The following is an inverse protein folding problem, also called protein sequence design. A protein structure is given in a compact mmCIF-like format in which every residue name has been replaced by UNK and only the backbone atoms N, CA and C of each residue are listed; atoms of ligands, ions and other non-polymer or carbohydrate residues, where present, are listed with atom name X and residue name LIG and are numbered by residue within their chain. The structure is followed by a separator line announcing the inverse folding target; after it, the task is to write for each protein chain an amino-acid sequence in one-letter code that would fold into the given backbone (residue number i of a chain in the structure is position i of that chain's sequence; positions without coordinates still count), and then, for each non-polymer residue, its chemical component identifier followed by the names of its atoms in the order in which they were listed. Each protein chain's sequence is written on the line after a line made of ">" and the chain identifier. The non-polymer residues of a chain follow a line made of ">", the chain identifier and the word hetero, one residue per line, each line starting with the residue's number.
data_IF_974216034421
#
_entry.id   IF_974216034421
#
_cell.length_a   1.000
_cell.length_b   1.000
_cell.length_c   1.000
_cell.angle_alpha   90.00
_cell.angle_beta   90.00
_cell.angle_gamma   90.00
#
_symmetry.space_group_name_H-M   'P 1'
#
loop_
_entity.id
_entity.type
_entity.pdbx_description
1 polymer ?
#
# COMPACT_ATOMS: atom_id res chain seq x y z
N UNK A 1 21.57 -43.74 25.98
CA UNK A 1 20.80 -42.99 25.34
C UNK A 1 20.37 -41.90 26.60
N UNK A 2 21.20 -40.75 27.03
CA UNK A 2 20.92 -39.99 27.69
C UNK A 2 20.20 -39.04 27.67
N UNK A 3 19.32 -38.34 28.46
CA UNK A 3 18.45 -37.33 28.39
C UNK A 3 18.87 -35.74 27.86
N UNK A 4 20.30 -35.88 27.94
CA UNK A 4 20.80 -34.60 26.81
C UNK A 4 20.30 -35.13 25.16
N UNK A 5 20.80 -35.83 24.79
CA UNK A 5 19.90 -36.79 23.58
C UNK A 5 18.67 -36.29 22.91
N UNK A 6 18.00 -36.65 24.02
CA UNK A 6 16.17 -36.55 23.87
C UNK A 6 16.34 -35.29 23.56
N UNK A 7 16.56 -34.22 24.58
CA UNK A 7 16.45 -32.89 24.24
C UNK A 7 17.17 -32.28 22.96
N UNK A 8 18.32 -32.45 22.78
CA UNK A 8 18.73 -32.30 21.66
C UNK A 8 18.04 -32.19 20.12
N UNK A 9 17.12 -33.74 20.17
CA UNK A 9 16.57 -34.34 19.01
C UNK A 9 15.16 -33.43 18.89
N UNK A 10 14.98 -32.86 19.99
CA UNK A 10 13.01 -32.41 20.42
C UNK A 10 13.34 -30.71 19.76
N UNK A 11 14.96 -30.11 20.10
CA UNK A 11 15.27 -28.71 19.51
C UNK A 11 15.39 -28.82 18.41
N UNK A 12 16.06 -30.08 17.55
CA UNK A 12 16.14 -30.06 15.90
C UNK A 12 14.68 -30.61 15.28
N UNK A 13 13.79 -31.06 15.45
CA UNK A 13 12.53 -31.34 14.92
C UNK A 13 11.49 -29.90 15.11
N UNK A 14 11.81 -28.89 15.89
CA UNK A 14 11.29 -27.44 15.98
C UNK A 14 11.93 -26.78 15.11
N UNK A 15 13.47 -26.86 14.50
CA UNK A 15 13.96 -26.21 13.68
C UNK A 15 13.15 -26.53 11.61
N UNK A 16 12.99 -27.79 11.47
CA UNK A 16 12.70 -28.38 10.56
C UNK A 16 11.41 -28.06 9.63
N UNK A 17 10.08 -27.30 10.30
CA UNK A 17 9.35 -27.09 9.47
C UNK A 17 9.52 -25.73 9.31
N UNK A 18 10.56 -24.61 9.30
CA UNK A 18 10.08 -23.67 8.78
C UNK A 18 10.83 -22.91 7.54
N UNK A 19 11.17 -23.89 6.95
CA UNK A 19 12.21 -23.66 5.88
C UNK A 19 11.77 -24.34 4.34
N UNK A 20 10.17 -24.67 4.26
CA UNK A 20 9.54 -25.44 3.20
C UNK A 20 8.83 -24.63 2.20
N UNK A 21 8.36 -23.22 2.28
CA UNK A 21 7.51 -22.76 1.32
C UNK A 21 8.36 -21.15 1.04
N UNK A 22 9.19 -20.64 0.01
CA UNK A 22 9.17 -19.59 -0.17
C UNK A 22 10.02 -19.96 -1.95
N UNK A 23 9.91 -20.94 -2.43
CA UNK A 23 10.70 -20.54 -3.70
C UNK A 23 10.24 -21.42 -5.00
N UNK A 24 8.74 -20.47 -5.07
CA UNK A 24 8.57 -20.34 -6.41
C UNK A 24 7.69 -19.35 -6.90
N UNK A 25 8.73 -18.14 -7.21
CA UNK A 25 8.16 -16.57 -7.51
C UNK A 25 8.29 -16.98 -8.89
N UNK A 26 7.00 -17.35 -9.73
CA UNK A 26 7.32 -17.15 -11.34
C UNK A 26 7.08 -15.79 -11.11
N UNK A 27 7.81 -15.11 -12.02
CA UNK A 27 6.85 -13.87 -12.82
C UNK A 27 5.66 -14.00 -13.45
N UNK A 28 4.46 -14.33 -12.79
CA UNK A 28 3.19 -14.24 -13.26
C UNK A 28 3.12 -12.85 -13.88
N UNK A 29 3.10 -12.80 -15.26
CA UNK A 29 2.62 -11.56 -16.05
C UNK A 29 1.20 -10.98 -15.80
N UNK A 30 0.91 -10.02 -15.10
CA UNK A 30 -0.39 -9.47 -15.03
C UNK A 30 -0.56 -9.23 -16.28
N UNK A 31 -0.86 -9.59 -17.08
CA UNK A 31 -2.17 -8.69 -18.12
C UNK A 31 -3.78 -8.82 -17.61
N UNK A 32 -3.81 -8.58 -16.50
CA UNK A 32 -4.83 -8.39 -15.43
C UNK A 32 -5.67 -7.34 -16.12
N UNK A 33 -6.62 -7.05 -16.29
CA UNK A 33 -7.71 -5.55 -16.66
C UNK A 33 -6.76 -4.29 -15.53
N UNK A 34 -6.42 -3.90 -16.19
CA UNK A 34 -5.77 -2.47 -15.45
C UNK A 34 -7.18 -1.49 -14.91
N UNK A 35 -8.31 -1.74 -14.93
CA UNK A 35 -9.35 -0.56 -14.92
C UNK A 35 -10.60 -1.86 -13.47
N UNK A 36 -10.73 -0.91 -12.78
CA UNK A 36 -11.79 -1.60 -11.53
C UNK A 36 -12.77 -0.42 -11.89
N UNK A 37 -13.90 -1.35 -11.59
CA UNK A 37 -15.58 -0.46 -11.40
C UNK A 37 -15.71 0.11 -12.94
N UNK A 38 -17.08 0.82 -13.15
CA UNK A 38 -17.23 1.56 -14.28
C UNK A 38 -16.08 2.28 -14.49
N UNK A 39 -15.92 2.65 -16.42
CA UNK A 39 -15.56 3.79 -16.73
C UNK A 39 -16.33 4.81 -16.12
N UNK A 40 -15.42 5.62 -15.78
CA UNK A 40 -15.58 7.43 -15.65
C UNK A 40 -16.87 8.17 -17.10
N UNK A 41 -17.62 8.55 -16.28
CA UNK A 41 -17.92 9.82 -17.34
C UNK A 41 -17.30 10.98 -17.86
N UNK A 42 -17.48 11.47 -18.81
CA UNK A 42 -16.48 12.65 -18.81
C UNK A 42 -16.76 13.95 -17.79
N UNK A 43 -18.19 13.71 -17.26
CA UNK A 43 -17.97 15.15 -16.22
C UNK A 43 -17.47 14.27 -14.92
N UNK A 44 -17.46 12.86 -14.57
CA UNK A 44 -16.60 12.38 -13.41
C UNK A 44 -15.12 12.57 -14.00
N UNK A 45 -14.64 12.38 -15.14
CA UNK A 45 -13.55 12.76 -15.57
C UNK A 45 -12.61 13.48 -15.31
N UNK A 46 -13.72 14.84 -15.83
CA UNK A 46 -13.19 16.32 -15.38
C UNK A 46 -13.11 16.66 -13.89
N UNK A 47 -14.49 15.93 -13.16
CA UNK A 47 -14.06 16.11 -11.98
C UNK A 47 -13.03 15.10 -10.93
N UNK A 48 -12.71 14.49 -11.79
CA UNK A 48 -11.03 13.34 -11.09
C UNK A 48 -9.84 14.38 -11.74
N UNK A 49 -10.14 15.29 -12.57
CA UNK A 49 -8.89 16.14 -12.99
C UNK A 49 -9.18 17.76 -12.00
N UNK A 50 -9.98 17.78 -11.56
CA UNK A 50 -10.00 18.99 -10.31
C UNK A 50 -11.12 19.80 -10.83
N UNK A 51 -11.67 19.55 -12.55
CA UNK A 51 -12.57 20.90 -12.76
C UNK A 51 -14.29 20.14 -12.66
N UNK A 52 -14.93 20.62 -11.67
CA UNK A 52 -16.29 20.46 -11.04
C UNK A 52 -16.89 21.92 -10.70
N UNK A 53 -18.08 21.89 -10.75
CA UNK A 53 -19.06 22.90 -10.26
C UNK A 53 -19.05 22.38 -8.61
N UNK A 54 -19.64 23.39 -7.47
CA UNK A 54 -19.42 22.60 -5.99
C UNK A 54 -21.21 22.01 -6.06
N UNK A 55 -21.72 22.61 -6.96
CA UNK A 55 -23.53 22.40 -6.83
C UNK A 55 -23.28 20.67 -6.96
N UNK A 56 -22.35 20.04 -8.10
CA UNK A 56 -21.94 18.89 -8.02
C UNK A 56 -21.30 17.87 -6.93
N UNK A 57 -20.42 18.88 -5.65
CA UNK A 57 -20.12 17.75 -4.74
C UNK A 57 -21.15 17.18 -3.97
N UNK A 58 -20.95 16.19 -3.35
CA UNK A 58 -22.11 15.34 -2.66
C UNK A 58 -21.27 14.83 -1.31
N UNK A 59 -21.80 14.53 -0.49
CA UNK A 59 -21.74 13.30 0.93
C UNK A 59 -21.39 12.32 0.32
N UNK A 60 -20.67 11.52 1.31
CA UNK A 60 -20.11 10.41 1.21
C UNK A 60 -20.07 9.21 2.22
N UNK A 61 -20.33 8.19 2.08
CA UNK A 61 -20.18 7.40 3.64
C UNK A 61 -18.71 6.85 3.46
N UNK A 62 -18.44 6.67 5.21
CA UNK A 62 -17.00 5.89 5.40
C UNK A 62 -17.08 4.54 4.45
N UNK A 63 -17.92 3.95 4.13
CA UNK A 63 -17.75 2.47 3.03
C UNK A 63 -17.24 2.73 1.72
N UNK A 64 -17.02 4.12 1.98
CA UNK A 64 -16.57 3.89 0.19
C UNK A 64 -15.00 3.74 0.39
N UNK A 65 -14.74 3.87 1.45
CA UNK A 65 -12.80 3.77 1.53
C UNK A 65 -13.34 2.33 2.76
N UNK A 66 -14.08 1.43 2.65
CA UNK A 66 -13.89 0.30 3.42
C UNK A 66 -12.55 -0.91 2.51
N UNK A 67 -12.26 -1.76 3.26
CA UNK A 67 -11.09 -2.09 3.02
C UNK A 67 -9.72 -1.77 3.70
N UNK A 68 -8.58 -2.81 3.74
CA UNK A 68 -7.48 -2.66 4.00
C UNK A 68 -6.83 -1.88 2.90
N UNK A 69 -5.77 -1.07 3.53
CA UNK A 69 -5.03 0.03 2.75
C UNK A 69 -3.50 0.10 3.06
N UNK A 70 -2.64 -0.12 1.99
CA UNK A 70 -1.08 0.15 2.70
C UNK A 70 -0.76 1.27 2.41
N UNK A 71 0.32 1.43 2.74
CA UNK A 71 0.83 3.13 2.85
C UNK A 71 2.16 2.67 1.44
N UNK A 72 2.08 3.52 0.52
CA UNK A 72 2.94 3.78 -0.28
C UNK A 72 4.36 4.25 0.06
N UNK A 73 4.73 4.93 1.10
CA UNK A 73 6.11 5.63 1.60
C UNK A 73 7.18 4.35 1.97
N UNK A 74 6.95 3.03 2.02
CA UNK A 74 7.67 1.79 1.74
C UNK A 74 8.60 1.68 0.62
N UNK A 75 7.17 1.56 -0.35
CA UNK A 75 7.65 1.29 -1.73
C UNK A 75 8.59 3.01 -2.54
N UNK A 76 8.35 3.92 -1.91
CA UNK A 76 9.39 5.01 -1.82
C UNK A 76 10.86 4.51 -1.25
N UNK A 77 10.51 4.63 -0.28
CA UNK A 77 12.26 4.24 0.55
C UNK A 77 12.92 3.28 -0.49
N UNK A 78 12.53 2.13 -0.53
CA UNK A 78 12.88 1.03 -1.32
C UNK A 78 13.29 1.18 -1.98
N UNK A 79 13.12 2.05 -3.20
CA UNK A 79 13.37 2.66 -4.57
C UNK A 79 12.38 2.22 -5.97
N UNK A 80 11.33 1.45 -5.59
CA UNK A 80 9.77 0.82 -6.01
C UNK A 80 9.67 1.57 -6.92
N UNK A 81 9.51 2.99 -6.45
CA UNK A 81 8.66 4.08 -7.14
C UNK A 81 9.60 5.22 -7.91
N UNK A 82 11.15 4.52 -8.19
CA UNK A 82 11.42 5.39 -9.02
C UNK A 82 11.56 5.35 -10.59
N UNK A 83 11.22 4.27 -10.96
CA UNK A 83 10.73 4.36 -12.54
C UNK A 83 9.54 5.84 -12.26
N UNK A 84 8.43 5.32 -11.73
CA UNK A 84 7.22 6.77 -11.73
C UNK A 84 8.15 8.29 -11.74
N UNK A 85 9.10 8.27 -10.75
CA UNK A 85 9.84 9.62 -10.79
C UNK A 85 10.32 10.23 -12.31
N UNK A 86 11.13 9.15 -12.13
CA UNK A 86 11.60 9.11 -13.97
C UNK A 86 11.14 9.51 -14.80
N UNK A 87 9.63 9.24 -15.17
CA UNK A 87 8.62 9.00 -16.19
C UNK A 87 8.29 10.62 -15.68
N UNK A 88 7.69 11.06 -14.43
CA UNK A 88 7.23 12.31 -14.19
C UNK A 88 8.64 13.24 -14.99
N UNK A 89 10.00 13.33 -14.55
CA UNK A 89 10.94 13.70 -15.04
C UNK A 89 11.27 14.19 -16.28
N UNK A 90 10.99 12.95 -16.62
CA UNK A 90 10.74 13.01 -18.82
C UNK A 90 10.08 13.76 -19.23
N UNK A 91 8.87 13.83 -18.38
CA UNK A 91 7.24 14.47 -19.39
C UNK A 91 7.55 15.83 -18.76
N UNK A 92 7.94 16.32 -17.34
CA UNK A 92 8.19 17.98 -16.72
C UNK A 92 9.61 18.58 -16.89
N UNK A 93 9.56 19.06 -18.33
CA UNK A 93 11.04 19.87 -18.32
C UNK A 93 11.35 21.08 -17.26
N UNK A 94 10.89 21.25 -16.28
CA UNK A 94 11.27 22.10 -15.40
C UNK A 94 10.95 21.69 -13.62
N UNK A 95 11.39 20.65 -13.79
CA UNK A 95 11.40 19.34 -12.61
C UNK A 95 12.57 18.61 -12.94
N UNK A 96 13.56 18.04 -11.77
CA UNK A 96 14.86 17.05 -11.82
C UNK A 96 13.69 15.68 -11.24
N UNK A 97 14.38 14.68 -11.56
CA UNK A 97 14.26 13.36 -11.00
C UNK A 97 14.03 13.53 -9.32
N UNK A 98 14.83 14.02 -8.58
CA UNK A 98 15.74 14.37 -7.50
C UNK A 98 14.11 15.53 -6.91
N UNK A 99 13.90 16.78 -7.51
CA UNK A 99 13.28 17.36 -6.78
C UNK A 99 11.30 16.83 -6.68
N UNK A 100 10.89 16.30 -7.95
CA UNK A 100 10.02 15.05 -7.73
C UNK A 100 10.04 14.47 -7.04
N UNK A 101 10.67 13.56 -6.35
CA UNK A 101 11.78 12.38 -5.54
C UNK A 101 11.02 12.78 -3.99
N UNK A 102 11.84 14.06 -4.08
CA UNK A 102 11.77 15.05 -2.92
C UNK A 102 10.20 15.28 -2.48
N UNK A 103 9.73 15.74 -3.18
CA UNK A 103 8.02 16.54 -3.46
C UNK A 103 7.26 14.90 -3.02
N UNK A 104 7.63 13.78 -3.64
CA UNK A 104 6.87 12.55 -2.88
C UNK A 104 7.37 11.97 -1.59
N UNK A 105 8.67 11.68 -1.21
CA UNK A 105 9.10 11.91 -0.19
C UNK A 105 8.11 12.47 0.84
N UNK A 106 8.37 13.52 0.89
CA UNK A 106 7.44 14.86 1.96
C UNK A 106 5.92 14.66 2.09
N UNK A 107 5.82 14.15 0.30
CA UNK A 107 4.12 13.69 0.67
C UNK A 107 3.43 12.30 1.00
N UNK A 108 4.12 11.36 1.02
CA UNK A 108 4.44 9.91 1.04
C UNK A 108 4.36 9.96 2.70
N UNK A 109 5.63 10.40 3.43
CA UNK A 109 6.50 10.38 4.73
C UNK A 109 5.00 9.76 5.81
N UNK A 110 4.72 8.59 6.38
CA UNK A 110 4.48 8.38 7.59
C UNK A 110 4.74 7.56 7.82
N UNK A 111 4.53 6.97 9.51
CA UNK A 111 4.74 5.84 10.10
C UNK A 111 3.59 4.82 10.36
N UNK A 112 2.56 5.46 9.93
CA UNK A 112 1.41 3.96 9.52
C UNK A 112 1.35 3.38 8.60
N UNK A 113 1.74 2.53 8.27
CA UNK A 113 2.20 1.37 7.45
C UNK A 113 0.80 0.87 6.79
N UNK A 114 -0.41 0.81 7.38
CA UNK A 114 -1.36 0.19 7.45
C UNK A 114 -2.69 0.54 8.19
N UNK A 115 -3.78 1.12 7.01
CA UNK A 115 -5.52 1.42 7.56
C UNK A 115 -5.69 -0.08 7.19
N UNK A 116 -6.60 0.11 7.83
CA UNK A 116 -8.35 -1.11 8.30
C UNK A 116 -8.97 -0.23 8.34
N UNK A 117 -10.50 0.04 7.16
CA UNK A 117 -11.40 0.41 7.69
C UNK A 117 -12.67 -0.93 7.14
N UNK A 118 -13.72 -0.76 8.39
CA UNK A 118 -14.77 -1.25 8.50
C UNK A 118 -15.51 -0.99 9.27
N UNK A 119 -16.97 -1.29 8.86
CA UNK A 119 -18.39 -1.41 10.19
C UNK A 119 -18.46 0.19 10.81
N UNK A 120 -17.61 1.55 10.16
CA UNK A 120 -17.46 2.86 10.35
C UNK A 120 -16.31 3.16 11.78
N UNK A 121 -15.11 1.77 11.47
CA UNK A 121 -14.08 1.51 12.35
C UNK A 121 -12.50 2.21 11.50
N UNK A 122 -12.12 3.32 12.10
CA UNK A 122 -10.58 3.33 10.96
C UNK A 122 -9.90 3.20 12.23
N UNK A 123 -8.77 2.08 11.71
CA UNK A 123 -7.48 1.39 12.77
C UNK A 123 -6.46 1.66 11.65
N UNK A 124 -5.57 2.35 12.64
CA UNK A 124 -4.27 3.01 12.01
C UNK A 124 -3.07 1.99 12.87
N UNK A 125 -2.33 1.28 12.08
CA UNK A 125 -1.32 0.05 12.71
C UNK A 125 0.04 1.02 12.21
N UNK A 126 0.89 0.88 13.07
CA UNK A 126 2.20 1.62 13.63
C UNK A 126 2.93 0.57 14.31
N UNK A 127 4.39 0.15 13.11
CA UNK A 127 4.72 -0.43 13.73
C UNK A 127 3.67 -1.87 14.51
N UNK A 128 4.11 -2.50 15.80
CA UNK A 128 3.46 -3.01 16.20
C UNK A 128 2.17 -2.51 17.21
N UNK A 129 1.73 -1.24 16.64
CA UNK A 129 1.08 -0.88 17.84
C UNK A 129 -0.64 -0.27 17.15
N UNK A 130 -1.37 -0.32 17.67
CA UNK A 130 -2.63 -0.25 16.57
C UNK A 130 -3.71 0.25 17.50
N UNK A 131 -4.00 1.78 16.72
CA UNK A 131 -5.41 2.74 17.15
C UNK A 131 -6.30 2.99 16.44
N UNK A 132 -7.49 2.78 17.21
CA UNK A 132 -9.01 2.22 16.63
C UNK A 132 -10.09 3.34 16.85
N UNK A 133 -11.22 4.09 16.10
CA UNK A 133 -11.81 5.17 16.58
C UNK A 133 -13.51 4.95 15.39
N UNK A 134 -14.40 4.45 15.95
CA UNK A 134 -15.61 4.85 14.92
C UNK A 134 -15.79 6.31 14.78
N UNK A 135 -15.60 6.60 13.78
CA UNK A 135 -15.37 8.14 13.05
C UNK A 135 -17.11 8.05 12.73
N UNK A 136 -17.94 9.85 13.20
CA UNK A 136 -18.68 10.18 12.88
C UNK A 136 -18.71 11.08 11.48
#
# INVERSE_FOLDING_TARGET
>A
MTLEETVLAIRLHKLAVALGVFIVSAPAFSHGHHSHGKPLTEVEQKAANGVFDDANVQNRKLSDWDGVWQSVYPLLQSGKLDPVFQKKADADKTKTFAEIKDYYHKGYATDIEMIGIEDGIVEFHRNNETTSCKYD
#
